data_IF_190697046600
#
_entry.id   IF_190697046600
#
_cell.length_a   1.000
_cell.length_b   1.000
_cell.length_c   1.000
_cell.angle_alpha   90.00
_cell.angle_beta   90.00
_cell.angle_gamma   90.00
#
_symmetry.space_group_name_H-M   'P 1'
#
loop_
_entity.id
_entity.type
_entity.pdbx_description
1 polymer ?
#
# COMPACT_ATOMS: atom_id res chain seq x y z
N UNK A 1 -25.02 45.37 -20.63
CA UNK A 1 -23.81 45.27 -20.64
C UNK A 1 -23.47 45.95 -22.18
N UNK A 2 -22.23 46.75 -22.35
CA UNK A 2 -21.33 47.33 -23.23
C UNK A 2 -20.78 46.37 -24.33
N UNK A 3 -20.96 46.57 -25.67
CA UNK A 3 -20.52 45.27 -26.66
C UNK A 3 -19.32 45.32 -26.57
N UNK A 4 -18.23 46.17 -26.09
CA UNK A 4 -16.70 45.87 -26.03
C UNK A 4 -16.50 45.25 -24.66
N UNK A 5 -17.45 45.00 -23.92
CA UNK A 5 -17.40 44.63 -22.45
C UNK A 5 -17.63 43.09 -22.95
N UNK A 6 -18.80 42.60 -23.78
CA UNK A 6 -19.21 41.56 -24.34
C UNK A 6 -18.29 40.82 -24.69
N UNK A 7 -17.58 41.56 -26.03
CA UNK A 7 -16.72 40.29 -26.82
C UNK A 7 -15.21 40.41 -26.03
N UNK A 8 -15.21 40.61 -25.15
CA UNK A 8 -13.90 40.33 -23.62
C UNK A 8 -14.03 39.49 -23.07
N UNK A 9 -15.27 38.96 -22.83
CA UNK A 9 -15.74 38.02 -21.71
C UNK A 9 -16.23 36.71 -22.69
N UNK A 10 -16.55 37.09 -24.03
CA UNK A 10 -17.83 35.98 -24.92
C UNK A 10 -17.22 34.28 -24.43
N UNK A 11 -15.81 34.75 -24.34
CA UNK A 11 -14.83 33.25 -24.50
C UNK A 11 -15.13 32.66 -23.42
N UNK A 12 -15.23 33.07 -22.32
CA UNK A 12 -15.35 32.54 -21.04
C UNK A 12 -16.87 32.62 -20.62
N UNK A 13 -17.47 33.05 -21.52
CA UNK A 13 -19.22 32.76 -21.90
C UNK A 13 -19.77 31.03 -22.40
N UNK A 14 -18.90 30.76 -23.51
CA UNK A 14 -19.20 30.21 -24.61
C UNK A 14 -18.23 28.57 -23.47
N UNK A 15 -17.53 28.78 -22.60
CA UNK A 15 -16.77 27.66 -21.95
C UNK A 15 -17.56 27.14 -20.66
N UNK A 16 -18.64 28.00 -20.58
CA UNK A 16 -19.15 28.01 -19.26
C UNK A 16 -18.71 28.36 -17.96
N UNK A 17 -17.40 29.18 -18.00
CA UNK A 17 -16.38 29.61 -17.06
C UNK A 17 -16.24 30.66 -15.85
N UNK A 18 -18.17 31.49 -16.78
CA UNK A 18 -18.66 33.16 -15.87
C UNK A 18 -19.53 32.53 -14.36
N UNK A 19 -19.63 33.13 -13.82
CA UNK A 19 -20.20 33.64 -12.82
C UNK A 19 -22.31 34.04 -12.87
N UNK A 20 -22.90 32.97 -12.65
CA UNK A 20 -24.20 32.94 -12.71
C UNK A 20 -24.82 34.05 -13.24
N UNK A 21 -24.77 35.31 -12.41
CA UNK A 21 -24.84 36.68 -12.55
C UNK A 21 -24.45 37.55 -13.79
N UNK A 22 -23.74 37.12 -14.40
CA UNK A 22 -22.61 38.09 -15.15
C UNK A 22 -23.41 37.18 -16.94
N UNK A 23 -23.45 36.00 -16.71
CA UNK A 23 -24.54 34.80 -18.00
C UNK A 23 -25.45 35.49 -17.65
N UNK A 24 -26.13 35.59 -16.70
CA UNK A 24 -27.56 36.17 -17.60
C UNK A 24 -27.78 37.76 -17.86
N UNK A 25 -26.55 38.30 -17.23
CA UNK A 25 -26.54 39.75 -18.62
C UNK A 25 -26.00 39.73 -19.62
N UNK A 26 -24.96 38.61 -20.41
CA UNK A 26 -24.72 38.17 -21.45
C UNK A 26 -25.54 37.55 -21.84
N UNK A 27 -26.36 36.83 -21.52
CA UNK A 27 -27.44 36.46 -22.22
C UNK A 27 -29.03 37.71 -22.64
N UNK A 28 -29.05 38.30 -21.61
CA UNK A 28 -30.21 39.21 -22.29
C UNK A 28 -29.62 40.01 -23.37
N UNK A 29 -28.24 40.53 -23.12
CA UNK A 29 -27.31 41.60 -24.25
C UNK A 29 -27.62 40.52 -25.50
N UNK A 30 -27.64 39.61 -25.85
CA UNK A 30 -27.24 38.26 -26.91
C UNK A 30 -28.44 38.71 -27.56
N UNK A 31 -29.60 38.38 -27.17
CA UNK A 31 -30.97 38.82 -27.58
C UNK A 31 -31.62 40.25 -27.95
N UNK A 32 -30.90 40.86 -27.16
CA UNK A 32 -31.38 42.41 -27.95
C UNK A 32 -29.94 43.17 -28.82
N UNK A 33 -28.69 42.37 -29.28
CA UNK A 33 -27.91 42.80 -30.02
C UNK A 33 -27.16 41.68 -30.92
N UNK A 34 -28.64 41.74 -32.56
CA UNK A 34 -28.02 40.92 -33.30
C UNK A 34 -26.42 40.66 -33.80
N UNK A 35 -25.71 42.00 -33.78
CA UNK A 35 -24.45 42.00 -34.02
C UNK A 35 -23.81 41.47 -33.27
N UNK A 36 -23.73 41.41 -31.81
CA UNK A 36 -22.99 40.74 -30.53
C UNK A 36 -23.66 38.95 -30.83
N UNK A 37 -24.48 38.65 -31.38
CA UNK A 37 -25.13 37.36 -31.48
C UNK A 37 -24.21 36.76 -32.73
N UNK A 38 -24.42 37.08 -33.72
CA UNK A 38 -24.03 37.02 -35.18
C UNK A 38 -22.31 36.46 -34.90
N UNK A 39 -20.91 37.54 -33.59
CA UNK A 39 -19.85 37.48 -33.44
C UNK A 39 -19.89 35.94 -32.35
N UNK A 40 -20.71 35.91 -31.55
CA UNK A 40 -20.76 34.68 -30.69
C UNK A 40 -20.91 33.36 -31.58
N UNK A 41 -22.01 33.32 -32.71
CA UNK A 41 -22.08 31.87 -33.31
C UNK A 41 -20.98 31.89 -34.15
N UNK A 42 -20.50 32.83 -35.18
CA UNK A 42 -18.92 32.75 -35.84
C UNK A 42 -17.90 32.21 -34.83
N UNK A 43 -17.62 32.69 -33.83
CA UNK A 43 -16.63 32.38 -32.31
C UNK A 43 -17.03 31.04 -32.15
N UNK A 44 -18.12 30.35 -31.99
CA UNK A 44 -18.94 28.98 -31.86
C UNK A 44 -18.54 28.00 -32.89
N UNK A 45 -18.71 28.28 -34.04
CA UNK A 45 -18.48 27.95 -35.02
C UNK A 45 -16.65 27.73 -35.29
N UNK A 46 -15.72 28.73 -35.01
CA UNK A 46 -14.60 28.36 -35.19
C UNK A 46 -14.09 28.01 -34.10
N UNK A 47 -14.41 27.53 -32.95
CA UNK A 47 -13.84 26.73 -31.42
C UNK A 47 -14.56 25.35 -31.79
N UNK A 48 -15.72 25.18 -32.81
CA UNK A 48 -15.98 23.90 -32.66
C UNK A 48 -14.94 23.34 -34.05
N UNK A 49 -14.22 23.72 -34.87
CA UNK A 49 -13.46 23.25 -35.76
C UNK A 49 -12.18 22.60 -34.73
N UNK A 50 -11.72 23.55 -33.93
CA UNK A 50 -10.74 23.62 -32.77
C UNK A 50 -11.10 21.77 -32.18
N UNK A 51 -12.30 21.86 -32.00
CA UNK A 51 -12.76 20.47 -30.78
C UNK A 51 -12.91 19.06 -31.92
N UNK A 52 -13.02 19.32 -33.15
CA UNK A 52 -13.07 18.32 -33.98
C UNK A 52 -11.66 17.84 -34.33
N UNK A 53 -10.92 18.46 -34.93
CA UNK A 53 -9.50 18.14 -34.89
C UNK A 53 -8.72 17.35 -33.53
N UNK A 54 -8.97 18.26 -32.64
CA UNK A 54 -8.68 17.96 -31.12
C UNK A 54 -9.11 16.91 -30.79
N UNK A 55 -10.01 16.20 -31.48
CA UNK A 55 -10.21 14.48 -30.94
C UNK A 55 -9.05 13.45 -31.09
N UNK A 56 -9.18 13.15 -29.67
CA UNK A 56 -8.02 12.08 -29.72
C UNK A 56 -8.53 10.58 -29.88
N UNK A 57 -7.71 9.83 -30.58
CA UNK A 57 -7.96 8.85 -30.55
C UNK A 57 -8.22 7.85 -29.54
N UNK A 58 -9.32 7.65 -29.10
CA UNK A 58 -9.88 7.13 -27.64
C UNK A 58 -9.31 5.73 -27.56
N UNK A 59 -8.18 5.73 -26.83
CA UNK A 59 -7.24 4.23 -26.49
C UNK A 59 -8.43 2.89 -25.90
N UNK A 60 -8.66 1.97 -27.08
CA UNK A 60 -9.62 1.03 -26.64
C UNK A 60 -9.87 0.29 -25.36
N UNK A 61 -8.70 0.81 -24.11
CA UNK A 61 -8.49 -0.05 -23.38
C UNK A 61 -8.81 1.28 -21.94
N UNK A 62 -9.43 2.33 -22.85
CA UNK A 62 -9.12 3.24 -21.48
C UNK A 62 -10.44 2.92 -20.34
N UNK A 63 -11.48 3.24 -21.21
CA UNK A 63 -12.64 2.79 -20.11
C UNK A 63 -12.46 1.57 -19.37
N UNK A 64 -11.78 0.36 -19.68
CA UNK A 64 -11.39 -0.72 -19.17
C UNK A 64 -10.86 -0.78 -18.19
N UNK A 65 -9.74 -0.07 -18.19
CA UNK A 65 -8.80 0.36 -17.36
C UNK A 65 -9.17 1.16 -16.16
N UNK A 66 -10.07 2.35 -16.35
CA UNK A 66 -10.89 3.46 -15.63
C UNK A 66 -12.22 2.60 -14.50
N UNK A 67 -12.41 1.45 -15.57
CA UNK A 67 -13.48 0.74 -14.78
C UNK A 67 -13.09 -0.19 -13.73
N UNK A 68 -11.65 -0.29 -13.68
CA UNK A 68 -10.71 -1.68 -13.20
C UNK A 68 -10.09 -0.97 -12.13
N UNK A 69 -9.60 0.17 -12.20
CA UNK A 69 -8.95 0.98 -11.09
C UNK A 69 -10.58 1.63 -9.98
N UNK A 70 -11.20 1.89 -10.25
CA UNK A 70 -12.89 2.49 -9.56
C UNK A 70 -13.08 1.41 -8.92
N UNK A 71 -13.75 0.18 -9.87
CA UNK A 71 -13.57 -1.26 -8.93
C UNK A 71 -12.50 -1.25 -7.71
N UNK A 72 -11.40 -1.68 -7.81
CA UNK A 72 -9.97 -2.11 -6.98
C UNK A 72 -9.89 -1.27 -5.93
N UNK A 73 -10.06 0.52 -5.73
CA UNK A 73 -10.10 1.34 -5.17
C UNK A 73 -12.03 1.19 -3.82
N UNK A 74 -12.63 0.63 -4.76
CA UNK A 74 -13.27 -0.02 -3.69
C UNK A 74 -13.92 -1.03 -2.86
N UNK A 75 -12.86 -2.10 -3.65
CA UNK A 75 -12.40 -3.32 -3.00
C UNK A 75 -11.23 -3.38 -1.84
N UNK A 76 -10.40 -2.20 -2.39
CA UNK A 76 -9.19 -2.06 -0.99
C UNK A 76 -9.82 -0.99 0.17
N UNK A 77 -10.70 -0.41 0.14
CA UNK A 77 -11.84 0.65 1.17
C UNK A 77 -12.17 -0.58 1.66
N UNK A 78 -12.86 -1.58 1.24
CA UNK A 78 -13.64 -2.54 2.33
C UNK A 78 -12.63 -3.79 2.63
N UNK A 79 -11.46 -4.10 2.22
CA UNK A 79 -10.60 -4.86 2.97
C UNK A 79 -9.90 -4.53 3.85
N UNK A 80 -10.04 -3.11 4.02
CA UNK A 80 -9.17 -1.89 5.23
C UNK A 80 -9.63 -2.32 6.42
N UNK A 81 -11.48 -3.01 6.38
CA UNK A 81 -12.34 -2.55 7.72
C UNK A 81 -12.51 -3.91 8.04
N UNK A 82 -11.22 -4.77 8.01
CA UNK A 82 -11.45 -6.09 8.59
C UNK A 82 -10.27 -6.52 9.37
N UNK A 83 -10.17 -6.11 10.47
CA UNK A 83 -9.10 -6.92 11.75
C UNK A 83 -7.88 -6.97 11.13
N UNK A 84 -7.11 -6.66 10.47
CA UNK A 84 -5.64 -6.95 10.19
C UNK A 84 -4.67 -7.16 11.87
N UNK A 85 -5.37 -6.79 13.00
CA UNK A 85 -4.76 -7.22 14.36
C UNK A 85 -5.03 -8.45 15.17
N UNK A 86 -6.18 -8.93 14.88
CA UNK A 86 -6.19 -10.03 15.48
C UNK A 86 -5.12 -11.35 14.86
N UNK A 87 -5.39 -11.45 12.96
CA UNK A 87 -4.91 -12.50 12.90
C UNK A 87 -2.88 -12.40 13.07
N UNK A 88 -2.57 -10.68 13.31
CA UNK A 88 -0.81 -10.74 13.18
C UNK A 88 -0.72 -10.82 14.91
N UNK A 89 -1.78 -10.78 15.45
CA UNK A 89 -1.37 -10.85 17.52
C UNK A 89 -1.54 -12.14 18.01
N UNK A 90 -2.89 -12.77 17.33
CA UNK A 90 -3.17 -14.11 18.05
C UNK A 90 -2.17 -15.41 17.50
N UNK A 91 -2.06 -15.47 16.46
CA UNK A 91 -1.54 -16.26 16.10
C UNK A 91 0.22 -16.17 16.76
N UNK A 92 1.15 -15.51 16.69
CA UNK A 92 2.09 -15.75 17.51
C UNK A 92 2.12 -15.84 18.62
N UNK A 93 1.33 -15.12 19.28
CA UNK A 93 0.57 -15.35 20.73
C UNK A 93 0.51 -16.37 21.12
N UNK A 94 -0.63 -17.35 19.88
CA UNK A 94 -0.46 -18.99 20.82
C UNK A 94 0.55 -19.82 20.41
N UNK A 95 1.92 -19.62 19.54
CA UNK A 95 2.67 -20.13 19.42
C UNK A 95 3.40 -19.96 20.55
N UNK A 96 3.68 -18.34 20.96
CA UNK A 96 4.28 -18.32 22.31
C UNK A 96 3.87 -19.34 23.11
N UNK A 97 2.54 -18.92 23.47
CA UNK A 97 2.06 -19.67 24.74
C UNK A 97 2.33 -21.27 24.76
N UNK A 98 2.44 -21.94 23.46
CA UNK A 98 2.49 -23.49 23.55
C UNK A 98 4.16 -23.80 23.56
N UNK A 99 5.12 -22.55 23.48
CA UNK A 99 6.29 -23.08 23.87
C UNK A 99 6.62 -23.08 25.24
N UNK A 100 6.35 -21.92 26.03
CA UNK A 100 5.98 -21.76 27.28
C UNK A 100 5.48 -22.77 27.87
N UNK A 101 4.55 -23.18 27.39
CA UNK A 101 3.83 -24.46 28.36
C UNK A 101 4.69 -26.26 27.73
N UNK A 102 5.35 -25.85 26.82
CA UNK A 102 6.23 -27.28 26.74
C UNK A 102 7.48 -26.87 27.66
N UNK A 103 8.02 -25.50 27.62
CA UNK A 103 9.23 -25.04 28.37
C UNK A 103 8.73 -26.02 29.96
N UNK A 104 7.77 -25.26 30.34
CA UNK A 104 7.30 -25.62 32.00
C UNK A 104 6.76 -27.48 31.86
N UNK A 105 5.67 -27.68 31.08
CA UNK A 105 5.81 -29.52 31.51
C UNK A 105 7.31 -29.72 31.39
N UNK A 106 8.17 -29.81 30.62
CA UNK A 106 9.23 -30.45 30.85
C UNK A 106 10.21 -29.86 32.01
N UNK A 107 10.07 -28.65 31.96
CA UNK A 107 10.81 -28.52 33.51
C UNK A 107 9.88 -29.06 34.27
N UNK A 108 8.60 -29.47 34.56
CA UNK A 108 7.95 -30.31 36.00
C UNK A 108 8.28 -31.50 35.74
N UNK A 109 8.36 -32.23 34.29
CA UNK A 109 8.94 -33.18 34.51
C UNK A 109 10.03 -34.12 34.32
N UNK A 110 11.45 -33.09 33.93
CA UNK A 110 12.52 -33.14 34.10
C UNK A 110 12.86 -32.67 36.07
N UNK A 111 12.41 -32.42 36.68
CA UNK A 111 12.46 -32.18 37.62
C UNK A 111 12.60 -33.55 38.86
N UNK A 112 13.24 -34.26 39.13
CA UNK A 112 13.39 -35.30 39.92
C UNK A 112 12.68 -34.82 41.39
N UNK A 113 11.64 -35.16 41.69
CA UNK A 113 10.79 -34.77 42.80
C UNK A 113 12.02 -35.50 43.71
N UNK A 114 11.88 -34.28 44.95
CA UNK A 114 12.85 -34.07 45.59
C UNK A 114 13.60 -35.08 46.72
N UNK A 115 14.67 -35.94 45.69
CA UNK A 115 15.17 -36.93 46.83
C UNK A 115 16.01 -36.44 47.01
N UNK A 116 16.30 -35.99 48.13
CA UNK A 116 17.33 -36.56 49.18
C UNK A 116 18.80 -37.36 48.55
N UNK A 117 19.42 -36.33 48.37
CA UNK A 117 21.05 -37.07 48.18
C UNK A 117 21.05 -38.10 47.34
N UNK A 118 21.56 -38.47 46.23
CA UNK A 118 22.65 -39.31 46.03
C UNK A 118 23.13 -39.07 44.22
N UNK A 119 24.61 -38.67 44.68
CA UNK A 119 25.57 -38.18 43.40
C UNK A 119 25.19 -39.14 42.65
N UNK A 120 25.03 -37.85 41.46
CA UNK A 120 25.64 -38.59 39.87
C UNK A 120 27.11 -38.24 40.01
N UNK A 121 27.72 -39.24 40.03
CA UNK A 121 29.27 -39.62 40.08
C UNK A 121 29.27 -40.93 39.10
N UNK A 122 29.00 -41.28 37.97
CA UNK A 122 29.29 -42.55 36.80
C UNK A 122 29.38 -42.21 35.53
N UNK A 123 28.98 -40.71 35.31
CA UNK A 123 28.42 -40.92 33.56
C UNK A 123 30.05 -39.98 32.94
N UNK A 124 30.78 -39.53 33.58
CA UNK A 124 31.71 -38.20 33.38
C UNK A 124 33.40 -39.50 33.22
N UNK A 125 33.33 -39.96 33.82
CA UNK A 125 34.58 -40.39 34.08
C UNK A 125 35.51 -41.19 33.17
N UNK A 126 34.63 -42.33 32.15
CA UNK A 126 35.26 -43.39 31.93
C UNK A 126 35.43 -42.71 29.80
N UNK A 127 34.72 -41.38 29.58
CA UNK A 127 34.94 -41.45 28.07
C UNK A 127 36.17 -40.20 27.81
N UNK A 128 36.29 -39.38 28.51
CA UNK A 128 37.48 -38.55 28.51
C UNK A 128 38.95 -39.05 28.85
N UNK A 129 38.90 -40.24 28.98
CA UNK A 129 40.83 -40.76 29.07
C UNK A 129 41.06 -40.76 27.59
N UNK A 130 39.82 -42.00 27.05
CA UNK A 130 40.30 -41.86 25.67
C UNK A 130 40.66 -40.90 24.22
N UNK A 131 39.86 -39.77 24.47
CA UNK A 131 39.99 -38.50 23.80
C UNK A 131 41.19 -38.00 23.60
N UNK A 132 41.92 -37.90 24.72
CA UNK A 132 43.77 -37.39 24.93
C UNK A 132 44.06 -37.89 24.92
N UNK A 133 44.82 -38.46 23.71
CA UNK A 133 46.15 -38.93 23.12
C UNK A 133 47.09 -38.37 23.62
N UNK A 134 47.22 -36.94 23.56
CA UNK A 134 48.12 -35.31 24.07
C UNK A 134 48.76 -36.34 25.54
N UNK A 135 48.10 -36.82 26.46
CA UNK A 135 48.50 -36.67 27.31
C UNK A 135 49.26 -38.25 27.48
N UNK A 136 48.47 -39.76 26.71
CA UNK A 136 49.06 -40.74 26.30
C UNK A 136 50.64 -40.66 25.66
N UNK A 137 50.82 -40.07 25.17
CA UNK A 137 52.29 -39.83 24.05
C UNK A 137 52.80 -38.24 24.45
N UNK A 138 54.02 -38.47 25.03
CA UNK A 138 53.97 -36.84 25.62
C UNK A 138 55.12 -36.63 24.48
N UNK A 139 55.26 -35.58 23.90
CA UNK A 139 56.18 -35.32 22.86
C UNK A 139 57.76 -35.75 22.72
N UNK A 140 57.97 -35.60 24.46
CA UNK A 140 59.72 -35.80 24.70
C UNK A 140 59.75 -37.32 23.65
N UNK A 141 58.83 -38.00 23.69
CA UNK A 141 58.82 -39.59 23.58
C UNK A 141 59.28 -39.38 21.83
N UNK A 142 58.38 -38.44 20.78
CA UNK A 142 58.70 -38.03 19.67
C UNK A 142 59.77 -37.56 19.26
N UNK A 143 60.20 -36.66 19.79
CA UNK A 143 61.90 -36.34 20.12
C UNK A 143 62.59 -37.30 20.31
N UNK A 144 62.74 -38.54 20.96
CA UNK A 144 63.86 -39.24 20.99
C UNK A 144 64.65 -40.28 20.06
N UNK A 145 63.24 -40.27 18.58
CA UNK A 145 63.61 -41.48 17.49
C UNK A 145 64.26 -40.72 16.57
#
# INVERSE_FOLDING_TARGET
>A
MKCKTLHKKLIFFLEDDLPENEAIEMKAHLAECESCAAFAEDMQKTLGIIQIEKSPEVNPFFYTRLKARMENEKVQEKQRVGFPVWEKVLQPAFFSLLLLAGIYTGIKIGQPATAKTSHSIFAETELVPFLNEMQTEPIETFLME
#
